data_IF_297244236995
#
_entry.id   IF_297244236995
#
_cell.length_a   1.000
_cell.length_b   1.000
_cell.length_c   1.000
_cell.angle_alpha   90.00
_cell.angle_beta   90.00
_cell.angle_gamma   90.00
#
_symmetry.space_group_name_H-M   'P 1'
#
loop_
_entity.id
_entity.type
_entity.pdbx_description
1 polymer ?
#
# COMPACT_ATOMS: atom_id res chain seq x y z
N UNK A 1 -22.77 45.84 -27.28
CA UNK A 1 -23.81 45.02 -28.65
C UNK A 1 -23.24 43.91 -29.00
N UNK A 2 -23.18 42.85 -29.12
CA UNK A 2 -25.07 42.44 -29.07
C UNK A 2 -24.98 42.07 -30.96
N UNK A 3 -24.95 40.85 -31.27
CA UNK A 3 -25.74 39.46 -32.56
C UNK A 3 -24.52 39.78 -33.47
N UNK A 4 -23.72 38.54 -33.45
CA UNK A 4 -24.89 37.59 -34.75
C UNK A 4 -24.90 38.03 -36.82
N UNK A 5 -24.88 36.96 -37.26
CA UNK A 5 -24.09 35.68 -37.63
C UNK A 5 -24.07 35.94 -38.92
N UNK A 6 -23.83 34.40 -39.96
CA UNK A 6 -23.89 33.37 -39.38
C UNK A 6 -23.14 32.18 -40.32
N UNK A 7 -23.14 31.10 -40.09
CA UNK A 7 -22.37 29.53 -40.71
C UNK A 7 -22.06 28.84 -39.10
N UNK A 8 -22.52 27.70 -39.22
CA UNK A 8 -23.71 26.67 -39.44
C UNK A 8 -23.35 25.83 -41.16
N UNK A 9 -22.71 24.32 -40.37
CA UNK A 9 -22.71 23.34 -40.91
C UNK A 9 -22.95 22.61 -39.50
N UNK A 10 -24.86 22.51 -38.86
CA UNK A 10 -25.06 20.82 -39.66
C UNK A 10 -24.38 19.50 -38.72
N UNK A 11 -24.92 19.49 -37.29
CA UNK A 11 -24.89 18.10 -36.95
C UNK A 11 -25.57 17.48 -37.99
N UNK A 12 -26.26 15.79 -38.41
CA UNK A 12 -26.65 14.81 -38.53
C UNK A 12 -27.22 14.12 -37.28
N UNK A 13 -28.31 13.85 -36.90
CA UNK A 13 -28.39 12.76 -35.98
C UNK A 13 -28.18 11.70 -36.44
N UNK A 14 -27.69 10.37 -36.05
CA UNK A 14 -27.82 8.73 -36.08
C UNK A 14 -27.96 8.61 -35.15
N UNK A 15 -29.35 8.06 -34.74
CA UNK A 15 -30.29 7.53 -33.79
C UNK A 15 -30.01 6.46 -34.18
N UNK A 16 -29.28 5.32 -33.64
CA UNK A 16 -29.41 3.81 -33.42
C UNK A 16 -29.66 3.25 -31.82
N UNK A 17 -31.22 3.27 -31.73
CA UNK A 17 -31.28 2.76 -30.24
C UNK A 17 -32.06 1.63 -30.60
N UNK A 18 -30.93 0.93 -30.19
CA UNK A 18 -31.44 -0.50 -29.52
C UNK A 18 -30.70 -1.17 -28.48
N UNK A 19 -31.51 -1.93 -27.26
CA UNK A 19 -30.55 -2.79 -26.82
C UNK A 19 -29.90 -1.90 -24.90
N UNK A 20 -30.14 -0.63 -24.52
CA UNK A 20 -30.53 -0.84 -23.54
C UNK A 20 -29.14 -0.82 -22.74
N UNK A 21 -27.69 -0.61 -22.74
CA UNK A 21 -26.79 -0.43 -21.56
C UNK A 21 -25.84 0.36 -21.77
N UNK A 22 -25.74 0.99 -20.62
CA UNK A 22 -24.57 2.29 -20.99
C UNK A 22 -22.89 2.03 -20.05
N UNK A 23 -22.10 0.93 -20.62
CA UNK A 23 -20.91 0.99 -20.42
C UNK A 23 -20.16 2.58 -20.46
N UNK A 24 -19.59 3.17 -19.34
CA UNK A 24 -18.61 4.47 -20.10
C UNK A 24 -17.35 3.80 -20.30
N UNK A 25 -16.97 4.14 -21.33
CA UNK A 25 -15.64 4.03 -21.99
C UNK A 25 -14.67 5.23 -22.03
N UNK A 26 -13.77 5.26 -21.32
CA UNK A 26 -12.64 6.37 -21.05
C UNK A 26 -11.63 5.98 -22.34
N UNK A 27 -12.29 6.45 -22.76
CA UNK A 27 -11.35 6.99 -24.32
C UNK A 27 -10.66 8.51 -23.70
N UNK A 28 -9.54 7.78 -23.36
CA UNK A 28 -8.53 8.57 -23.41
C UNK A 28 -7.85 9.32 -24.62
N UNK A 29 -7.91 10.78 -24.81
CA UNK A 29 -7.64 11.25 -26.41
C UNK A 29 -5.96 10.54 -26.93
N UNK A 30 -5.63 10.13 -27.72
CA UNK A 30 -4.77 10.11 -28.45
C UNK A 30 -3.98 11.19 -29.47
N UNK A 31 -4.07 12.28 -28.78
CA UNK A 31 -3.59 12.99 -29.17
C UNK A 31 -2.59 14.00 -27.86
N UNK A 32 -1.71 14.26 -27.35
CA UNK A 32 -0.52 15.25 -26.89
C UNK A 32 1.05 14.67 -26.73
N UNK A 33 1.36 14.55 -27.38
CA UNK A 33 3.41 13.73 -26.56
C UNK A 33 3.63 14.98 -26.34
N UNK A 34 3.75 15.57 -25.00
CA UNK A 34 4.25 16.85 -24.53
C UNK A 34 5.80 16.55 -24.24
N UNK A 35 6.63 16.66 -24.82
CA UNK A 35 8.00 16.82 -24.72
C UNK A 35 8.35 17.82 -23.23
N UNK A 36 8.60 17.03 -22.10
CA UNK A 36 9.03 18.60 -21.88
C UNK A 36 10.75 17.60 -21.58
N UNK A 37 11.29 18.64 -21.17
CA UNK A 37 13.23 19.08 -21.94
C UNK A 37 13.67 18.73 -20.57
N UNK A 38 14.95 17.97 -20.91
CA UNK A 38 15.87 17.80 -19.29
C UNK A 38 16.10 19.16 -18.55
N UNK A 39 15.87 19.27 -17.33
CA UNK A 39 15.77 19.88 -16.16
C UNK A 39 17.19 19.46 -15.26
N UNK A 40 18.41 19.72 -15.90
CA UNK A 40 19.45 19.59 -15.01
C UNK A 40 19.51 19.41 -13.09
N UNK A 41 18.96 18.44 -12.15
CA UNK A 41 19.26 17.87 -11.21
C UNK A 41 19.08 16.81 -10.34
N UNK A 42 20.59 16.05 -10.56
CA UNK A 42 20.34 14.84 -10.20
C UNK A 42 20.22 14.71 -8.54
N UNK A 43 19.34 14.47 -7.75
CA UNK A 43 19.34 13.86 -6.11
C UNK A 43 20.14 12.26 -6.66
N UNK A 44 21.23 12.83 -5.77
CA UNK A 44 22.57 11.49 -6.03
C UNK A 44 21.98 10.37 -5.93
N UNK A 45 22.60 9.11 -6.18
CA UNK A 45 21.89 7.75 -6.00
C UNK A 45 22.57 7.62 -5.04
N UNK A 46 21.81 7.24 -3.92
CA UNK A 46 22.66 6.18 -2.74
C UNK A 46 23.42 5.43 -3.20
N UNK A 47 24.86 5.17 -2.90
CA UNK A 47 26.19 5.06 -3.21
C UNK A 47 26.26 3.52 -3.10
N UNK A 48 25.26 2.88 -3.74
CA UNK A 48 24.92 1.21 -3.25
C UNK A 48 24.51 0.28 -3.95
N UNK A 49 24.14 0.85 -4.89
CA UNK A 49 23.05 0.21 -6.10
C UNK A 49 23.51 -0.08 -7.37
N UNK A 50 24.30 0.84 -7.79
CA UNK A 50 24.96 0.87 -9.02
C UNK A 50 25.70 -0.30 -9.31
N UNK A 51 26.57 -0.47 -8.64
CA UNK A 51 27.38 -1.63 -8.15
C UNK A 51 26.93 -2.69 -8.47
N UNK A 52 25.18 -2.87 -7.59
CA UNK A 52 24.46 -4.95 -7.43
C UNK A 52 24.26 -5.66 -8.48
N UNK A 53 24.54 -4.63 -9.96
CA UNK A 53 24.05 -5.79 -10.77
C UNK A 53 25.03 -6.08 -12.20
N UNK A 54 26.29 -4.68 -11.83
CA UNK A 54 27.50 -4.67 -12.50
C UNK A 54 28.61 -5.38 -12.22
N UNK A 55 28.51 -5.40 -10.89
CA UNK A 55 29.43 -6.58 -10.00
C UNK A 55 28.74 -8.05 -10.54
N UNK A 56 27.30 -8.33 -9.91
CA UNK A 56 26.60 -9.67 -9.90
C UNK A 56 27.26 -10.95 -11.86
N UNK A 57 26.65 -9.44 -12.80
CA UNK A 57 26.73 -10.44 -14.08
C UNK A 57 27.39 -10.98 -14.26
N UNK A 58 28.99 -10.82 -14.15
CA UNK A 58 30.18 -10.71 -14.50
C UNK A 58 30.88 -12.18 -13.08
N UNK A 59 30.29 -12.03 -12.24
CA UNK A 59 30.54 -13.12 -11.02
C UNK A 59 29.39 -14.19 -11.64
N UNK A 60 28.43 -13.95 -11.78
CA UNK A 60 27.45 -15.07 -12.05
C UNK A 60 28.22 -15.83 -13.45
N UNK A 61 28.43 -15.05 -14.44
CA UNK A 61 28.73 -15.26 -15.44
C UNK A 61 30.18 -16.69 -15.46
N UNK A 62 31.17 -16.26 -13.95
CA UNK A 62 32.60 -16.83 -14.48
C UNK A 62 32.07 -17.91 -13.23
N UNK A 63 31.20 -18.47 -12.51
CA UNK A 63 30.35 -18.89 -11.69
C UNK A 63 29.89 -20.23 -12.12
N UNK A 64 28.79 -19.46 -13.20
CA UNK A 64 28.17 -20.88 -13.72
C UNK A 64 27.97 -20.43 -15.46
N UNK A 65 29.32 -20.28 -15.76
CA UNK A 65 29.09 -20.13 -17.65
C UNK A 65 27.91 -19.03 -17.98
N UNK A 66 28.40 -18.36 -18.96
CA UNK A 66 27.26 -17.27 -19.94
C UNK A 66 25.93 -17.48 -20.70
N UNK A 67 26.56 -19.04 -20.91
CA UNK A 67 25.37 -20.06 -21.44
C UNK A 67 24.24 -20.12 -20.12
N UNK A 68 24.32 -20.79 -19.49
CA UNK A 68 23.48 -21.19 -18.88
C UNK A 68 22.95 -19.63 -18.15
N UNK A 69 23.86 -18.73 -17.51
CA UNK A 69 23.30 -17.20 -16.96
C UNK A 69 22.17 -16.86 -18.08
N UNK A 70 22.42 -17.04 -19.97
CA UNK A 70 21.38 -16.49 -20.61
C UNK A 70 20.10 -17.35 -20.66
N UNK A 71 20.75 -18.88 -20.07
CA UNK A 71 19.49 -19.54 -20.19
C UNK A 71 18.33 -19.35 -18.77
N UNK A 72 18.80 -19.27 -17.90
CA UNK A 72 17.88 -18.70 -16.51
C UNK A 72 17.58 -17.12 -17.02
N UNK A 73 18.23 -16.54 -17.70
CA UNK A 73 17.35 -15.41 -17.93
C UNK A 73 16.33 -15.10 -18.60
N UNK A 74 16.73 -16.13 -19.70
CA UNK A 74 15.17 -16.34 -20.96
C UNK A 74 14.13 -17.23 -20.25
N UNK A 75 14.52 -18.38 -19.57
CA UNK A 75 12.90 -19.21 -19.07
C UNK A 75 12.44 -18.32 -17.90
N UNK A 76 13.31 -17.07 -17.25
CA UNK A 76 12.89 -16.13 -16.29
C UNK A 76 11.67 -15.53 -17.07
N UNK A 77 12.74 -15.07 -18.61
CA UNK A 77 11.45 -14.22 -19.69
C UNK A 77 10.58 -14.87 -19.73
N UNK A 78 10.22 -15.90 -20.28
CA UNK A 78 9.75 -16.89 -20.99
C UNK A 78 8.27 -17.25 -19.69
N UNK A 79 8.79 -17.27 -18.31
CA UNK A 79 7.67 -17.58 -17.63
C UNK A 79 6.93 -16.44 -16.93
N UNK A 80 7.48 -14.67 -16.99
CA UNK A 80 7.12 -13.64 -16.64
C UNK A 80 6.21 -13.19 -18.07
N UNK A 81 6.53 -13.50 -19.15
CA UNK A 81 5.61 -12.92 -20.16
C UNK A 81 4.40 -13.90 -20.25
N UNK A 82 4.36 -15.23 -20.13
CA UNK A 82 3.32 -16.13 -19.73
C UNK A 82 2.43 -15.84 -18.43
N UNK A 83 2.82 -15.20 -17.52
CA UNK A 83 2.18 -14.39 -16.31
C UNK A 83 1.83 -12.91 -16.82
N UNK A 84 2.65 -12.43 -17.82
CA UNK A 84 1.29 -11.28 -18.46
C UNK A 84 -0.02 -11.73 -19.22
N UNK A 85 0.37 -12.87 -19.92
CA UNK A 85 -0.49 -13.24 -20.97
C UNK A 85 -1.63 -13.41 -20.41
N UNK A 86 -1.43 -14.10 -18.93
CA UNK A 86 -2.45 -14.50 -18.44
C UNK A 86 -3.69 -13.53 -17.62
N UNK A 87 -2.33 -12.57 -17.26
CA UNK A 87 -3.20 -11.42 -16.67
C UNK A 87 -3.82 -10.63 -17.60
N UNK A 88 -3.49 -10.63 -18.63
CA UNK A 88 -4.05 -9.90 -19.32
C UNK A 88 -5.36 -10.47 -20.01
N UNK A 89 -5.77 -11.67 -20.00
CA UNK A 89 -6.62 -12.24 -20.58
C UNK A 89 -7.52 -12.57 -19.40
N UNK A 90 -7.53 -12.15 -17.93
CA UNK A 90 -8.25 -12.34 -16.81
C UNK A 90 -9.37 -10.68 -16.95
N UNK A 91 -8.59 -9.97 -17.37
CA UNK A 91 -8.74 -8.32 -17.90
C UNK A 91 -9.56 -8.06 -18.39
N UNK A 92 -9.71 -8.90 -19.99
CA UNK A 92 -10.21 -8.98 -21.07
C UNK A 92 -11.48 -9.72 -21.18
N UNK A 93 -11.74 -10.94 -20.06
CA UNK A 93 -13.00 -11.37 -19.24
C UNK A 93 -14.02 -10.79 -19.29
N UNK A 94 -15.38 -10.54 -20.01
CA UNK A 94 -16.15 -10.19 -19.51
C UNK A 94 -16.93 -10.95 -18.51
N UNK A 95 -18.32 -10.76 -18.53
CA UNK A 95 -19.44 -11.19 -17.09
C UNK A 95 -19.46 -13.00 -17.20
N UNK A 96 -18.73 -13.79 -17.87
CA UNK A 96 -18.84 -15.11 -18.10
C UNK A 96 -17.82 -15.95 -17.12
N UNK A 97 -18.36 -16.43 -15.72
CA UNK A 97 -18.27 -17.21 -15.19
C UNK A 97 -16.94 -18.35 -15.42
N UNK A 98 -17.46 -18.94 -16.39
CA UNK A 98 -16.62 -20.62 -16.81
C UNK A 98 -15.42 -19.85 -17.86
N UNK A 99 -15.45 -18.38 -18.84
CA UNK A 99 -13.94 -18.45 -18.91
C UNK A 99 -13.21 -17.26 -18.13
N UNK A 100 -14.17 -16.62 -16.60
CA UNK A 100 -13.06 -16.40 -15.78
C UNK A 100 -12.82 -17.26 -15.06
N UNK A 101 -13.37 -18.25 -14.53
CA UNK A 101 -12.57 -19.71 -14.07
C UNK A 101 -11.30 -20.13 -14.65
N UNK A 102 -11.33 -20.44 -15.77
CA UNK A 102 -10.22 -20.65 -16.84
C UNK A 102 -9.18 -19.68 -17.01
N UNK A 103 -9.35 -18.45 -16.86
CA UNK A 103 -8.40 -17.28 -16.67
C UNK A 103 -7.74 -17.17 -15.43
N UNK A 104 -8.67 -17.08 -14.24
CA UNK A 104 -8.13 -17.31 -13.51
C UNK A 104 -7.22 -18.52 -13.17
N UNK A 105 -7.30 -19.75 -13.36
CA UNK A 105 -6.87 -20.87 -13.09
C UNK A 105 -5.28 -20.53 -14.53
N UNK A 106 -5.20 -20.31 -15.45
CA UNK A 106 -3.74 -20.13 -16.59
C UNK A 106 -3.46 -19.07 -15.58
N UNK A 107 -4.10 -18.08 -15.20
CA UNK A 107 -3.04 -17.11 -13.79
C UNK A 107 -2.17 -17.78 -12.67
N UNK A 108 -2.84 -18.64 -12.34
CA UNK A 108 -2.24 -19.47 -11.20
C UNK A 108 -1.53 -20.68 -11.87
N UNK A 109 -1.46 -21.20 -12.50
CA UNK A 109 -0.27 -22.05 -13.10
C UNK A 109 0.82 -21.51 -13.71
N UNK A 110 0.65 -20.41 -14.20
CA UNK A 110 1.47 -19.50 -15.16
C UNK A 110 2.50 -19.18 -14.33
N UNK A 111 1.64 -18.27 -12.59
CA UNK A 111 2.67 -17.58 -11.27
C UNK A 111 3.44 -18.85 -10.79
N UNK A 112 2.99 -19.93 -10.40
CA UNK A 112 2.99 -21.53 -9.91
C UNK A 112 4.32 -21.59 -10.29
N UNK A 113 4.14 -21.56 -12.10
CA UNK A 113 5.21 -21.82 -12.37
C UNK A 113 6.78 -21.11 -12.50
N UNK A 114 6.47 -19.42 -12.26
CA UNK A 114 7.35 -18.82 -11.96
C UNK A 114 7.90 -19.03 -10.88
N UNK A 115 7.18 -18.74 -9.66
CA UNK A 115 7.65 -19.02 -8.51
C UNK A 115 8.04 -20.45 -7.99
N UNK A 116 7.98 -21.50 -9.07
CA UNK A 116 8.57 -22.86 -9.03
C UNK A 116 9.69 -23.04 -9.68
N UNK A 117 10.08 -22.31 -10.86
CA UNK A 117 11.49 -21.30 -11.18
C UNK A 117 12.42 -20.91 -10.11
N UNK A 118 11.81 -19.80 -9.99
CA UNK A 118 12.27 -19.13 -9.20
C UNK A 118 13.21 -19.42 -7.39
N UNK A 119 11.84 -20.51 -6.80
CA UNK A 119 12.61 -21.43 -6.06
C UNK A 119 13.62 -22.16 -6.35
N UNK A 120 14.10 -22.95 -7.44
CA UNK A 120 15.23 -23.84 -7.82
C UNK A 120 16.43 -22.83 -7.94
N UNK A 121 16.58 -21.81 -8.21
CA UNK A 121 17.60 -21.00 -8.89
C UNK A 121 18.87 -20.90 -7.20
N UNK A 122 20.03 -21.22 -8.05
CA UNK A 122 21.39 -20.72 -7.07
C UNK A 122 20.56 -18.57 -6.30
N UNK A 123 21.27 -18.72 -4.86
CA UNK A 123 20.29 -17.35 -4.46
C UNK A 123 21.29 -16.24 -4.90
N UNK A 124 21.95 -15.60 -5.37
CA UNK A 124 23.01 -15.53 -6.18
C UNK A 124 22.09 -15.28 -7.60
N UNK A 125 22.10 -15.88 -8.30
CA UNK A 125 21.22 -15.91 -10.01
C UNK A 125 19.53 -15.78 -9.71
N UNK A 126 19.02 -15.60 -8.26
CA UNK A 126 17.98 -15.42 -8.11
C UNK A 126 18.04 -13.90 -7.75
N UNK A 127 18.83 -13.36 -7.01
CA UNK A 127 19.48 -12.12 -6.30
C UNK A 127 19.59 -11.26 -7.49
N UNK A 128 20.03 -11.59 -9.10
CA UNK A 128 20.48 -10.80 -9.93
C UNK A 128 18.82 -10.92 -11.19
N UNK A 129 18.43 -12.05 -11.14
CA UNK A 129 17.20 -11.67 -11.64
C UNK A 129 16.06 -10.84 -11.46
N UNK A 130 15.97 -11.09 -9.64
CA UNK A 130 14.96 -9.75 -8.78
C UNK A 130 15.58 -8.49 -8.84
N UNK A 131 16.59 -8.13 -9.49
CA UNK A 131 17.14 -6.82 -9.29
C UNK A 131 16.97 -6.46 -10.90
N UNK A 132 16.91 -6.91 -12.02
CA UNK A 132 16.56 -6.67 -13.20
C UNK A 132 15.17 -6.36 -13.47
N UNK A 133 14.38 -6.71 -12.55
CA UNK A 133 12.44 -6.32 -12.37
C UNK A 133 13.04 -4.69 -12.41
N UNK A 134 13.54 -3.96 -11.54
CA UNK A 134 13.60 -3.18 -11.14
C UNK A 134 14.79 -1.63 -11.87
N UNK A 135 15.43 -2.37 -12.74
CA UNK A 135 16.63 -1.75 -13.90
C UNK A 135 16.47 -0.66 -14.48
N UNK A 136 16.67 0.78 -14.40
CA UNK A 136 17.00 1.56 -15.85
C UNK A 136 17.35 1.56 -16.57
N UNK A 137 17.30 2.29 -17.42
CA UNK A 137 17.71 2.03 -18.87
C UNK A 137 19.10 2.21 -18.89
N UNK A 138 19.57 3.65 -18.18
CA UNK A 138 21.06 3.82 -18.14
C UNK A 138 21.88 2.19 -17.38
N UNK A 139 21.13 1.54 -16.35
CA UNK A 139 21.67 0.21 -15.97
C UNK A 139 21.85 -0.43 -16.73
N UNK A 140 20.57 -0.69 -17.91
CA UNK A 140 20.52 -1.77 -18.86
C UNK A 140 21.79 -0.82 -19.63
N UNK A 141 22.21 0.21 -19.93
CA UNK A 141 23.12 0.28 -21.10
C UNK A 141 24.65 -0.40 -20.47
N UNK A 142 24.46 0.31 -19.22
CA UNK A 142 25.79 -0.15 -18.58
C UNK A 142 26.32 -1.51 -18.02
N UNK A 143 24.80 -2.13 -18.05
CA UNK A 143 25.21 -4.00 -18.10
C UNK A 143 25.52 -4.21 -19.54
N UNK A 144 24.96 -3.88 -21.10
CA UNK A 144 25.32 -3.92 -22.05
C UNK A 144 26.72 -3.45 -22.41
N UNK A 145 27.30 -2.76 -21.78
CA UNK A 145 28.73 -2.29 -22.15
C UNK A 145 30.16 -3.52 -21.21
N UNK A 146 29.08 -3.96 -20.22
CA UNK A 146 30.08 -4.80 -19.67
C UNK A 146 30.27 -6.42 -20.01
N UNK A 147 28.57 -6.83 -20.70
CA UNK A 147 28.54 -7.66 -21.35
C UNK A 147 27.66 -8.16 -22.64
N UNK A 148 28.13 -7.40 -23.50
CA UNK A 148 27.88 -7.28 -24.87
C UNK A 148 26.85 -8.13 -25.39
N UNK A 149 27.10 -9.50 -25.08
CA UNK A 149 27.19 -11.00 -26.03
C UNK A 149 25.78 -11.57 -25.42
N UNK A 150 24.94 -10.94 -23.98
CA UNK A 150 23.79 -11.49 -23.49
C UNK A 150 22.83 -10.28 -23.36
N UNK A 151 23.00 -9.52 -25.20
CA UNK A 151 22.26 -8.67 -25.08
C UNK A 151 20.95 -9.31 -25.16
N UNK A 152 20.02 -10.02 -25.91
CA UNK A 152 19.19 -10.46 -26.26
C UNK A 152 18.18 -10.51 -24.91
N UNK A 153 18.97 -11.36 -24.05
CA UNK A 153 18.50 -11.95 -22.91
C UNK A 153 18.11 -10.99 -21.91
N UNK A 154 18.87 -9.93 -22.23
CA UNK A 154 18.72 -8.65 -21.06
C UNK A 154 17.83 -7.77 -21.41
N UNK A 155 17.82 -7.54 -22.70
CA UNK A 155 16.29 -6.70 -23.60
C UNK A 155 15.21 -7.60 -23.27
N UNK A 156 15.12 -8.67 -23.64
CA UNK A 156 14.26 -10.34 -23.67
C UNK A 156 13.33 -9.53 -21.83
N UNK A 157 14.13 -10.33 -21.40
CA UNK A 157 13.75 -9.99 -19.36
C UNK A 157 13.51 -8.55 -18.89
N UNK A 158 13.64 -7.71 -19.45
CA UNK A 158 13.41 -6.10 -19.11
C UNK A 158 12.55 -5.68 -19.44
N UNK A 159 12.10 -6.31 -20.92
CA UNK A 159 10.48 -5.99 -21.38
C UNK A 159 9.41 -6.81 -20.26
N UNK A 160 9.95 -7.80 -19.66
CA UNK A 160 8.54 -8.49 -19.13
C UNK A 160 8.70 -8.31 -17.61
N UNK A 161 10.27 -8.44 -16.83
CA UNK A 161 10.29 -8.38 -15.73
C UNK A 161 9.38 -7.25 -14.74
N UNK A 162 8.98 -5.58 -15.12
CA UNK A 162 8.21 -5.09 -14.42
C UNK A 162 6.81 -5.56 -14.21
N UNK A 163 6.54 -6.56 -15.14
CA UNK A 163 5.19 -7.21 -14.59
C UNK A 163 5.00 -8.35 -13.45
N UNK A 164 6.35 -8.77 -12.83
CA UNK A 164 5.92 -9.00 -11.56
C UNK A 164 7.29 -8.30 -10.85
N UNK A 165 7.16 -7.29 -10.51
CA UNK A 165 7.87 -6.31 -9.89
C UNK A 165 6.98 -6.60 -8.45
N UNK A 166 7.13 -7.57 -7.91
CA UNK A 166 6.91 -6.86 -6.00
C UNK A 166 7.83 -5.19 -5.88
N UNK A 167 7.29 -4.69 -5.91
CA UNK A 167 7.94 -3.29 -5.82
C UNK A 167 7.59 -2.57 -4.17
N UNK A 168 9.25 -2.71 -3.57
CA UNK A 168 8.87 -2.63 -2.15
C UNK A 168 8.47 -1.20 -1.79
N UNK A 169 7.32 -1.18 -1.12
CA UNK A 169 7.31 0.19 -1.17
C UNK A 169 8.29 0.97 -0.14
N UNK A 170 9.14 1.68 -0.60
CA UNK A 170 10.15 3.37 -0.13
C UNK A 170 9.14 4.05 0.91
N UNK A 171 8.46 4.66 0.58
CA UNK A 171 7.18 4.82 1.38
C UNK A 171 5.96 4.05 1.82
N UNK A 172 6.14 4.46 3.58
CA UNK A 172 5.06 3.83 4.30
C UNK A 172 3.34 4.64 4.23
N UNK A 173 2.46 4.31 3.55
CA UNK A 173 1.22 5.30 3.13
C UNK A 173 0.20 5.12 4.13
N UNK A 174 -0.07 5.95 5.28
CA UNK A 174 -1.59 5.99 7.01
C UNK A 174 -2.63 7.12 6.01
N UNK A 175 -3.44 6.90 6.01
CA UNK A 175 -4.66 7.18 6.35
C UNK A 175 -4.53 7.93 7.66
N UNK A 176 -5.09 9.25 8.28
CA UNK A 176 -4.68 10.39 8.90
C UNK A 176 -6.25 10.71 9.40
N UNK A 177 -7.58 10.61 8.54
CA UNK A 177 -8.37 10.48 8.58
C UNK A 177 -9.49 10.18 10.18
N UNK A 178 -10.37 11.06 10.66
CA UNK A 178 -11.39 10.79 11.49
C UNK A 178 -11.50 8.85 12.04
N UNK A 179 -11.96 8.37 10.51
CA UNK A 179 -12.73 7.16 10.65
C UNK A 179 -11.62 5.72 10.51
N UNK A 180 -10.12 5.99 10.08
CA UNK A 180 -9.27 5.00 10.23
C UNK A 180 -8.40 5.23 11.34
N UNK A 181 -8.68 6.29 11.99
CA UNK A 181 -7.96 6.83 13.39
C UNK A 181 -9.15 6.23 14.25
N UNK A 182 -9.80 5.88 13.67
CA UNK A 182 -10.69 5.37 15.03
C UNK A 182 -11.44 3.58 14.66
N UNK A 183 -10.35 2.71 13.90
CA UNK A 183 -10.61 1.84 13.81
C UNK A 183 -10.95 0.30 14.51
N UNK A 184 -9.78 0.48 15.65
CA UNK A 184 -9.90 -0.92 17.13
C UNK A 184 -11.58 -0.39 17.78
N UNK A 185 -11.80 0.77 17.54
CA UNK A 185 -13.38 1.35 18.35
C UNK A 185 -14.64 1.16 17.53
N UNK A 186 -14.25 0.80 16.79
CA UNK A 186 -15.36 0.92 15.57
C UNK A 186 -16.28 -0.78 16.15
N UNK A 187 -17.78 -0.68 15.55
CA UNK A 187 -18.80 -1.24 16.29
C UNK A 187 -19.22 -1.39 14.73
N UNK A 188 -20.36 -1.85 15.27
CA UNK A 188 -21.29 -2.79 14.12
C UNK A 188 -21.98 -1.23 13.09
N UNK A 189 -22.32 -0.43 14.44
CA UNK A 189 -22.93 1.13 13.48
C UNK A 189 -22.05 1.80 14.68
N UNK A 190 -21.69 3.17 14.00
CA UNK A 190 -21.16 4.08 14.56
C UNK A 190 -21.63 5.82 13.89
N UNK A 191 -21.69 6.41 14.52
CA UNK A 191 -21.78 7.95 13.77
C UNK A 191 -20.11 8.53 14.13
N UNK A 192 -19.59 8.70 13.14
CA UNK A 192 -18.44 9.46 13.80
C UNK A 192 -18.40 11.24 13.08
N UNK A 193 -17.69 12.25 13.91
CA UNK A 193 -17.99 13.42 13.74
C UNK A 193 -16.65 13.43 13.53
N UNK A 194 -16.58 13.83 11.89
CA UNK A 194 -15.34 14.11 10.97
C UNK A 194 -15.26 16.01 10.89
N UNK A 195 -15.99 16.74 11.41
CA UNK A 195 -15.76 18.20 11.59
C UNK A 195 -16.99 19.03 12.77
N UNK A 196 -16.19 19.45 12.89
CA UNK A 196 -17.08 21.11 13.99
C UNK A 196 -16.65 22.21 13.20
N UNK A 197 -18.15 22.51 12.98
CA UNK A 197 -18.15 24.26 12.08
C UNK A 197 -18.58 25.19 13.42
N UNK A 198 -18.91 26.27 13.21
CA UNK A 198 -19.08 27.27 14.69
C UNK A 198 -20.67 26.32 15.34
N UNK A 199 -21.64 26.32 14.21
CA UNK A 199 -22.96 25.76 14.92
C UNK A 199 -23.40 24.84 14.40
N UNK A 200 -22.19 23.84 14.15
CA UNK A 200 -22.48 22.32 12.83
C UNK A 200 -21.70 21.59 13.35
N UNK A 201 -22.08 20.17 13.67
CA UNK A 201 -21.30 19.29 13.97
C UNK A 201 -21.54 18.37 12.84
N UNK A 202 -20.67 18.23 11.98
CA UNK A 202 -20.97 17.21 10.58
C UNK A 202 -20.40 15.45 10.92
N UNK A 203 -21.36 15.04 10.51
CA UNK A 203 -20.91 13.08 11.25
C UNK A 203 -20.91 12.50 9.51
N UNK A 204 -20.52 11.39 9.67
CA UNK A 204 -20.38 10.51 9.18
C UNK A 204 -20.58 8.79 9.56
N UNK A 205 -21.84 8.56 9.11
CA UNK A 205 -22.47 7.32 9.60
C UNK A 205 -21.13 5.99 9.02
N UNK A 206 -20.97 5.08 9.57
CA UNK A 206 -19.90 3.65 9.69
C UNK A 206 -20.30 2.89 9.70
N UNK A 207 -20.83 1.78 8.93
CA UNK A 207 -21.41 0.18 9.31
C UNK A 207 -20.26 -0.53 8.89
N UNK A 208 -19.92 -1.73 10.10
CA UNK A 208 -19.43 -2.85 9.60
C UNK A 208 -20.02 -4.16 9.94
N UNK A 209 -20.23 -4.48 8.72
CA UNK A 209 -21.08 -6.26 8.61
C UNK A 209 -20.02 -7.51 8.48
N UNK A 210 -19.90 -8.46 9.05
CA UNK A 210 -19.23 -9.39 9.11
C UNK A 210 -20.34 -10.86 8.76
N UNK A 211 -19.75 -11.89 8.15
CA UNK A 211 -20.96 -12.67 7.71
C UNK A 211 -21.08 -13.56 9.12
N UNK A 212 -22.64 -13.88 8.83
CA UNK A 212 -23.29 -14.64 10.45
C UNK A 212 -22.76 -15.56 11.03
N UNK A 213 -21.81 -16.48 10.60
CA UNK A 213 -20.94 -17.33 10.73
C UNK A 213 -19.92 -16.49 11.66
N UNK A 214 -19.13 -15.71 11.82
CA UNK A 214 -18.16 -14.58 12.69
C UNK A 214 -19.20 -13.86 13.36
N UNK A 215 -20.24 -13.69 13.52
CA UNK A 215 -21.14 -13.48 14.27
C UNK A 215 -21.41 -13.93 15.24
N UNK A 216 -21.61 -15.17 15.23
CA UNK A 216 -21.67 -16.07 16.06
C UNK A 216 -20.87 -16.83 17.31
N UNK A 217 -19.45 -16.21 16.42
CA UNK A 217 -18.31 -16.67 16.88
C UNK A 217 -17.81 -15.39 18.39
N UNK A 218 -18.65 -14.27 18.32
CA UNK A 218 -18.54 -13.35 19.42
C UNK A 218 -17.45 -12.67 19.49
N UNK A 219 -16.41 -12.94 18.96
CA UNK A 219 -15.01 -12.55 19.48
C UNK A 219 -14.61 -11.27 18.12
N UNK A 220 -15.00 -11.21 17.15
CA UNK A 220 -14.60 -9.88 16.07
C UNK A 220 -14.66 -8.65 16.37
N UNK A 221 -13.52 -8.27 16.76
CA UNK A 221 -12.96 -6.92 16.93
C UNK A 221 -11.99 -6.57 16.09
N UNK A 222 -11.75 -5.18 15.49
CA UNK A 222 -10.78 -4.69 14.85
C UNK A 222 -9.62 -4.34 15.88
N UNK A 223 -8.40 -3.80 15.50
CA UNK A 223 -7.06 -3.61 16.13
C UNK A 223 -6.22 -2.68 15.55
N UNK A 224 -5.50 -2.18 16.17
CA UNK A 224 -4.70 -0.94 15.42
C UNK A 224 -3.40 -2.04 14.51
N UNK A 225 -3.32 -3.17 15.35
CA UNK A 225 -2.16 -4.70 14.48
C UNK A 225 -2.91 -4.06 13.01
N UNK A 226 -4.59 -4.64 12.80
CA UNK A 226 -4.82 -4.71 11.83
C UNK A 226 -5.00 -3.34 11.09
N UNK A 227 -4.85 -2.25 11.90
CA UNK A 227 -4.79 -0.88 10.78
C UNK A 227 -3.54 -0.94 10.38
N UNK A 228 -2.53 -1.49 11.16
CA UNK A 228 -1.19 -1.33 10.75
C UNK A 228 -0.84 -2.14 9.51
N UNK A 229 -1.94 -3.29 9.22
CA UNK A 229 -2.34 -4.14 7.78
C UNK A 229 -2.32 -3.32 6.84
N UNK A 230 -3.80 -2.93 7.52
CA UNK A 230 -4.43 -2.10 6.02
C UNK A 230 -3.09 -0.98 5.35
N UNK A 231 -2.65 -0.33 6.22
CA UNK A 231 -1.51 0.38 5.94
C UNK A 231 -0.16 -0.09 5.28
N UNK A 232 -0.30 -0.91 5.44
CA UNK A 232 0.78 -2.22 5.05
C UNK A 232 0.14 -2.49 3.21
N UNK A 233 -0.51 -2.61 2.90
CA UNK A 233 -1.63 -3.13 2.08
C UNK A 233 -1.50 -1.96 0.82
N UNK A 234 -2.52 -0.70 1.68
CA UNK A 234 -2.38 0.84 1.06
C UNK A 234 -0.62 0.97 0.24
N UNK A 235 -0.04 0.78 1.31
CA UNK A 235 1.56 1.22 0.91
C UNK A 235 1.89 0.09 -0.66
N UNK A 236 1.69 -1.20 -0.41
CA UNK A 236 2.26 -1.83 -1.27
C UNK A 236 1.22 -1.18 -3.05
N UNK A 237 -0.35 -1.16 -2.54
CA UNK A 237 -1.09 -0.46 -3.75
C UNK A 237 -0.57 0.78 -4.21
N UNK A 238 -0.19 1.99 -3.62
CA UNK A 238 0.67 3.00 -3.66
C UNK A 238 2.17 3.04 -4.73
N UNK A 239 2.86 1.80 -4.22
CA UNK A 239 3.75 1.62 -5.06
C UNK A 239 3.90 0.90 -5.94
N UNK A 240 2.52 0.46 -6.94
CA UNK A 240 2.41 -0.07 -7.80
C UNK A 240 1.88 -1.51 -7.70
N UNK A 241 2.06 -2.07 -6.65
CA UNK A 241 1.43 -3.57 -6.84
C UNK A 241 0.16 -3.89 -6.84
N UNK A 242 -0.59 -4.82 -7.40
CA UNK A 242 -1.66 -5.40 -7.77
C UNK A 242 -1.63 -6.85 -6.62
N UNK A 243 -0.59 -7.28 -6.48
CA UNK A 243 -0.63 -8.72 -5.41
C UNK A 243 0.60 -8.32 -4.72
N UNK A 244 0.13 -9.15 -3.54
CA UNK A 244 1.52 -9.63 -2.76
C UNK A 244 1.58 -10.99 -1.53
N UNK A 245 2.45 -11.11 -1.13
CA UNK A 245 2.53 -12.39 -0.41
C UNK A 245 2.96 -11.55 1.44
N UNK A 246 2.74 -12.68 2.72
CA UNK A 246 2.72 -12.09 3.49
C UNK A 246 4.48 -11.32 4.45
N UNK A 247 5.09 -11.91 3.60
CA UNK A 247 6.64 -11.29 3.88
C UNK A 247 6.72 -10.13 3.14
N UNK A 248 6.22 -9.05 1.77
CA UNK A 248 5.66 -8.46 1.39
C UNK A 248 4.74 -7.45 2.28
N UNK A 249 4.24 -7.93 2.93
CA UNK A 249 3.12 -7.03 3.59
C UNK A 249 3.98 -6.70 4.66
N UNK A 250 4.74 -7.98 5.80
CA UNK A 250 5.47 -7.56 6.87
C UNK A 250 6.82 -6.58 6.69
N UNK A 251 7.15 -6.65 5.09
CA UNK A 251 8.38 -5.52 5.00
C UNK A 251 7.52 -4.14 4.51
N UNK A 252 6.33 -3.17 4.07
CA UNK A 252 5.84 -2.93 4.46
C UNK A 252 5.02 -2.21 5.64
N UNK A 253 5.16 -3.08 6.51
CA UNK A 253 4.32 -2.97 8.02
C UNK A 253 5.73 -2.68 8.93
N UNK A 254 7.16 -2.39 8.31
CA UNK A 254 7.98 -2.82 9.39
C UNK A 254 9.13 -2.39 8.60
N UNK A 255 9.46 -1.72 7.23
CA UNK A 255 10.48 -1.59 6.74
C UNK A 255 11.61 -2.45 6.85
N UNK A 256 11.55 -3.69 7.40
CA UNK A 256 13.13 -4.53 7.50
C UNK A 256 13.22 -5.18 5.95
N UNK A 257 14.16 -4.87 5.20
CA UNK A 257 14.94 -5.91 4.26
C UNK A 257 15.36 -7.42 4.26
N UNK A 258 14.39 -8.69 4.24
CA UNK A 258 14.80 -9.98 4.02
C UNK A 258 14.33 -10.54 5.40
N UNK A 259 13.36 -9.85 5.81
CA UNK A 259 13.17 -9.93 7.60
C UNK A 259 13.12 -12.32 7.76
N UNK A 260 13.61 -12.63 8.35
CA UNK A 260 13.08 -13.97 9.00
C UNK A 260 11.76 -13.87 9.72
N UNK A 261 10.89 -13.90 9.08
CA UNK A 261 9.27 -13.67 9.79
C UNK A 261 9.06 -15.21 10.37
N UNK A 262 8.74 -15.09 11.71
CA UNK A 262 8.19 -16.36 12.27
C UNK A 262 7.13 -17.06 11.89
N UNK A 263 7.05 -18.25 12.19
CA UNK A 263 5.93 -18.69 11.52
C UNK A 263 4.64 -18.39 12.24
N UNK A 264 4.68 -17.99 13.46
CA UNK A 264 3.25 -17.90 14.52
C UNK A 264 3.07 -17.00 13.94
N UNK A 265 3.88 -15.77 13.62
CA UNK A 265 3.49 -14.31 13.48
C UNK A 265 3.39 -14.34 11.82
N UNK A 266 3.47 -15.19 11.13
CA UNK A 266 3.25 -15.14 9.41
C UNK A 266 2.03 -16.11 9.54
N UNK A 267 0.85 -17.24 10.46
CA UNK A 267 0.11 -17.35 10.31
C UNK A 267 -1.40 -16.19 11.25
N UNK A 268 -0.89 -15.46 12.03
CA UNK A 268 -1.63 -14.62 12.63
C UNK A 268 -1.73 -13.57 11.59
N UNK A 269 -0.62 -13.10 10.86
CA UNK A 269 -0.80 -12.16 9.92
C UNK A 269 -2.42 -12.62 8.57
N UNK A 270 -1.61 -13.86 8.50
CA UNK A 270 -3.20 -14.29 7.71
C UNK A 270 -4.34 -14.84 8.25
N UNK A 271 -4.50 -15.06 9.15
CA UNK A 271 -5.84 -14.94 9.67
C UNK A 271 -6.48 -13.66 9.79
N UNK A 272 -5.75 -12.86 10.19
CA UNK A 272 -6.15 -11.34 10.43
C UNK A 272 -6.25 -11.13 8.48
N UNK A 273 -5.57 -11.32 7.81
CA UNK A 273 -6.17 -10.90 6.07
C UNK A 273 -7.37 -11.58 5.82
N UNK A 274 -7.17 -13.21 6.22
CA UNK A 274 -8.87 -13.78 6.02
C UNK A 274 -9.97 -13.73 6.46
N UNK A 275 -10.27 -12.80 7.62
CA UNK A 275 -10.83 -12.31 8.54
C UNK A 275 -11.29 -11.29 7.84
N UNK A 276 -10.36 -10.15 7.50
CA UNK A 276 -10.86 -8.58 6.99
C UNK A 276 -11.32 -9.09 5.63
N UNK A 277 -10.96 -9.42 4.64
CA UNK A 277 -11.31 -10.04 3.25
C UNK A 277 -13.09 -10.30 3.44
N UNK A 278 -13.35 -10.50 4.68
CA UNK A 278 -15.02 -11.09 4.35
C UNK A 278 -15.87 -10.09 5.47
N UNK A 279 -15.36 -9.17 5.89
CA UNK A 279 -15.97 -7.98 6.52
C UNK A 279 -16.12 -7.10 5.38
N UNK A 280 -17.42 -6.51 5.23
CA UNK A 280 -18.09 -5.23 4.54
C UNK A 280 -18.30 -3.98 5.55
N UNK A 281 -17.53 -2.84 4.68
CA UNK A 281 -17.68 -1.81 5.47
C UNK A 281 -18.34 -0.34 4.35
N UNK A 282 -19.59 0.06 4.95
CA UNK A 282 -20.34 0.99 4.20
C UNK A 282 -19.57 2.81 5.08
N UNK A 283 -19.74 3.33 4.67
CA UNK A 283 -19.27 4.70 4.49
C UNK A 283 -20.25 5.95 4.09
N UNK A 284 -21.24 6.64 4.71
CA UNK A 284 -22.08 7.39 4.30
C UNK A 284 -21.76 8.19 4.45
N UNK A 285 -21.20 9.25 3.58
CA UNK A 285 -20.66 10.45 3.33
C UNK A 285 -21.58 12.00 2.54
N UNK A 286 -23.00 11.66 2.71
CA UNK A 286 -24.08 12.49 2.67
C UNK A 286 -24.01 14.06 3.15
N UNK A 287 -23.75 13.23 4.79
CA UNK A 287 -23.90 15.09 5.18
C UNK A 287 -22.51 15.48 4.91
N UNK A 288 -21.63 14.87 4.31
CA UNK A 288 -19.68 15.39 4.12
C UNK A 288 -20.05 16.48 3.03
N UNK A 289 -20.94 15.57 1.73
CA UNK A 289 -20.94 16.81 0.25
C UNK A 289 -22.25 17.87 0.36
N UNK A 290 -23.11 17.37 1.37
CA UNK A 290 -24.04 18.66 1.65
C UNK A 290 -23.31 19.86 2.42
N UNK A 291 -22.60 19.71 2.92
CA UNK A 291 -21.50 20.78 3.85
C UNK A 291 -20.62 20.77 3.31
N UNK A 292 -20.21 20.60 1.98
CA UNK A 292 -18.92 20.71 0.96
C UNK A 292 -17.76 20.32 1.49
N UNK A 293 -17.97 19.33 1.95
CA UNK A 293 -15.77 18.89 2.76
C UNK A 293 -15.54 18.42 1.71
N UNK A 294 -16.05 17.33 0.95
CA UNK A 294 -15.02 16.56 -0.42
C UNK A 294 -15.00 17.96 -1.26
N UNK A 295 -13.72 18.11 -2.08
CA UNK A 295 -13.87 19.06 -2.84
C UNK A 295 -14.19 18.74 -4.48
N UNK A 296 -14.92 19.26 -5.43
CA UNK A 296 -15.70 19.19 -6.38
C UNK A 296 -14.31 18.79 -7.63
N UNK A 297 -13.55 17.72 -7.57
CA UNK A 297 -12.48 17.30 -8.49
C UNK A 297 -13.31 16.00 -9.10
N UNK A 298 -14.74 15.33 -8.79
CA UNK A 298 -15.60 14.60 -9.55
C UNK A 298 -16.15 15.57 -10.35
N UNK A 299 -16.14 15.57 -11.72
CA UNK A 299 -16.73 16.24 -12.30
C UNK A 299 -18.42 15.20 -12.81
N UNK A 300 -19.72 16.35 -12.88
CA UNK A 300 -21.18 16.07 -12.65
C UNK A 300 -21.55 15.83 -11.64
N UNK A 301 -20.63 16.08 -10.34
CA UNK A 301 -21.73 16.13 -8.90
C UNK A 301 -22.38 17.32 -8.51
N UNK A 302 -22.45 18.08 -9.51
CA UNK A 302 -23.68 19.09 -9.46
C UNK A 302 -25.10 18.48 -9.50
N UNK A 303 -25.79 17.84 -8.15
CA UNK A 303 -27.06 17.77 -7.72
C UNK A 303 -26.67 15.84 -7.59
N UNK A 304 -26.09 15.75 -6.50
CA UNK A 304 -25.86 14.71 -5.88
C UNK A 304 -26.18 14.56 -4.46
N UNK A 305 -27.31 14.14 -3.92
CA UNK A 305 -28.36 14.48 -2.78
C UNK A 305 -27.88 13.91 -1.16
N UNK A 306 -27.28 12.42 -1.96
CA UNK A 306 -26.32 11.16 -1.04
C UNK A 306 -24.91 10.63 -1.81
N UNK A 307 -24.27 9.90 -1.10
CA UNK A 307 -22.79 9.40 -1.40
C UNK A 307 -22.27 8.50 -0.45
N UNK A 308 -22.22 6.91 -0.77
CA UNK A 308 -21.77 5.94 -0.19
C UNK A 308 -20.51 5.34 -0.71
N UNK A 309 -19.56 5.25 0.09
CA UNK A 309 -18.65 4.20 -0.16
C UNK A 309 -19.11 2.54 0.25
N UNK A 310 -18.86 2.10 -0.15
CA UNK A 310 -19.47 0.30 -0.14
C UNK A 310 -18.29 -0.71 -0.61
N UNK A 311 -18.64 -2.01 -0.12
CA UNK A 311 -17.77 -2.98 0.03
C UNK A 311 -16.64 -3.42 0.93
N UNK A 312 -15.95 -4.66 0.33
CA UNK A 312 -15.40 -5.29 1.55
C UNK A 312 -14.10 -4.48 1.97
N UNK A 313 -14.08 -4.56 3.58
CA UNK A 313 -13.09 -4.26 4.31
C UNK A 313 -11.70 -4.07 3.48
N UNK A 314 -11.26 -5.09 3.25
CA UNK A 314 -10.31 -5.54 2.45
C UNK A 314 -10.74 -6.47 0.76
N UNK A 315 -10.50 -5.61 -0.33
CA UNK A 315 -10.87 -6.23 -1.43
C UNK A 315 -9.83 -7.55 -1.93
N UNK A 316 -9.67 -8.17 -1.76
CA UNK A 316 -8.71 -9.41 -1.71
C UNK A 316 -8.97 -10.69 -2.01
N UNK A 317 -8.59 -11.25 -3.00
CA UNK A 317 -8.61 -12.55 -3.81
C UNK A 317 -7.58 -13.66 -3.10
N UNK A 318 -7.29 -14.51 -2.54
CA UNK A 318 -6.94 -15.07 -1.60
C UNK A 318 -6.61 -16.55 -3.00
N UNK A 319 -4.95 -16.51 -3.58
CA UNK A 319 -4.46 -17.73 -3.77
C UNK A 319 -3.87 -18.68 -3.17
N UNK A 320 -3.79 -20.24 -2.74
CA UNK A 320 -3.18 -20.60 -2.60
C UNK A 320 -2.91 -21.93 -3.51
N UNK A 321 -1.50 -22.40 -3.34
CA UNK A 321 -0.43 -23.43 -4.32
C UNK A 321 0.71 -23.96 -3.09
N UNK A 322 0.65 -25.31 -3.57
CA UNK A 322 1.94 -26.22 -3.22
C UNK A 322 2.88 -26.31 -3.84
N UNK A 323 4.24 -25.67 -3.28
CA UNK A 323 5.27 -26.03 -4.02
C UNK A 323 6.02 -26.75 -3.49
N UNK A 324 7.04 -27.70 -4.09
CA UNK A 324 7.80 -28.54 -3.71
C UNK A 324 7.05 -28.65 -1.90
N UNK A 325 6.24 -29.33 -1.86
CA UNK A 325 5.11 -29.87 -0.69
C UNK A 325 4.94 -28.79 0.03
N UNK A 326 5.78 -27.43 0.02
CA UNK A 326 5.31 -26.40 0.62
C UNK A 326 3.77 -25.48 0.50
N UNK A 327 3.08 -25.20 1.10
CA UNK A 327 2.21 -24.07 0.93
C UNK A 327 2.88 -22.99 1.27
N UNK A 328 2.32 -22.32 -0.39
CA UNK A 328 2.39 -20.50 -0.59
C UNK A 328 1.23 -20.06 -0.59
N UNK A 329 1.08 -18.87 -0.24
CA UNK A 329 -0.04 -17.90 -0.52
C UNK A 329 0.60 -16.88 -1.00
N UNK A 330 -0.46 -16.21 -1.47
CA UNK A 330 -0.29 -14.88 -2.47
C UNK A 330 -1.87 -14.17 -2.21
N UNK A 331 -1.79 -13.39 -2.22
CA UNK A 331 -3.05 -12.53 -1.93
C UNK A 331 -3.35 -10.73 -3.05
N UNK A 332 -4.23 -11.38 -3.88
CA UNK A 332 -4.54 -9.91 -5.04
C UNK A 332 -5.34 -9.06 -4.40
N UNK A 333 -5.22 -7.79 -4.69
CA UNK A 333 -5.40 -6.67 -4.92
C UNK A 333 -6.49 -6.51 -5.88
N UNK A 334 -7.93 -6.66 -5.54
CA UNK A 334 -9.23 -6.61 -6.28
C UNK A 334 -9.70 -5.22 -6.93
N UNK A 335 -9.32 -4.28 -6.01
CA UNK A 335 -10.16 -2.99 -5.72
C UNK A 335 -9.35 -2.03 -4.81
N UNK A 336 -9.65 -0.75 -4.96
CA UNK A 336 -8.26 -0.02 -3.73
C UNK A 336 -9.67 0.35 -2.06
N UNK A 337 -9.05 -0.07 -0.93
CA UNK A 337 -9.89 -0.59 0.19
C UNK A 337 -10.57 0.81 0.68
N UNK A 338 -11.91 0.45 0.82
CA UNK A 338 -13.09 1.66 1.13
C UNK A 338 -12.34 2.71 1.95
N UNK A 339 -11.97 2.21 2.96
CA UNK A 339 -11.13 3.63 3.86
C UNK A 339 -9.78 4.07 3.47
N UNK A 340 -9.28 3.69 2.27
CA UNK A 340 -8.31 4.52 1.60
C UNK A 340 -8.95 5.42 0.39
N UNK A 341 -9.81 4.81 0.01
CA UNK A 341 -10.77 5.82 -1.40
C UNK A 341 -11.39 6.87 -0.35
N UNK A 342 -12.03 6.69 1.01
CA UNK A 342 -12.61 7.47 1.87
C UNK A 342 -11.13 8.76 2.04
N UNK A 343 -9.98 8.70 2.34
CA UNK A 343 -8.63 8.95 2.58
C UNK A 343 -7.70 10.04 1.34
N UNK A 344 -8.40 9.18 0.33
CA UNK A 344 -8.18 9.99 -1.13
C UNK A 344 -8.77 10.77 -1.63
N UNK A 345 -10.34 10.73 -1.41
CA UNK A 345 -11.01 11.97 -1.69
C UNK A 345 -11.00 12.75 -0.30
N UNK A 346 -10.33 12.58 0.42
CA UNK A 346 -10.91 13.63 1.57
C UNK A 346 -8.97 14.31 1.33
N UNK A 347 -8.18 13.91 0.91
CA UNK A 347 -6.62 14.46 0.89
C UNK A 347 -6.02 14.55 2.14
N UNK A 348 -6.55 13.29 3.29
CA UNK A 348 -6.21 12.85 4.75
C UNK A 348 -5.35 11.73 4.36
N UNK A 349 -4.02 11.87 3.92
CA UNK A 349 -3.30 10.66 3.51
C UNK A 349 -1.78 11.59 3.85
N UNK A 350 -1.10 10.65 4.90
CA UNK A 350 0.12 11.12 5.00
C UNK A 350 1.53 9.94 4.60
N UNK A 351 2.70 10.01 3.69
CA UNK A 351 3.19 9.86 2.96
C UNK A 351 4.76 10.05 3.78
N UNK A 352 5.44 8.62 4.67
CA UNK A 352 6.33 8.64 5.65
C UNK A 352 6.93 7.61 4.51
N UNK A 353 8.59 8.18 4.60
CA UNK A 353 9.78 7.18 4.63
C UNK A 353 9.97 5.88 5.14
N UNK A 354 10.07 4.73 4.47
CA UNK A 354 9.56 2.99 5.50
C UNK A 354 10.62 3.14 6.48
N UNK A 355 12.13 3.85 6.55
CA UNK A 355 13.08 3.36 7.45
C UNK A 355 12.60 4.36 9.10
N UNK A 356 11.71 4.83 8.84
CA UNK A 356 11.53 5.16 10.12
C UNK A 356 10.50 3.99 11.02
N UNK A 357 9.92 2.94 10.38
CA UNK A 357 9.26 1.51 10.87
C UNK A 357 10.68 0.85 11.26
N UNK A 358 11.99 1.04 10.86
CA UNK A 358 12.79 0.18 11.01
C UNK A 358 14.11 0.41 12.25
N UNK A 359 12.81 0.75 13.21
CA UNK A 359 13.22 1.21 14.84
C UNK A 359 13.89 0.13 15.43
N UNK A 360 15.24 -0.01 16.28
CA UNK A 360 15.61 -1.09 16.16
C UNK A 360 14.80 -1.82 17.74
N UNK A 361 13.98 -2.94 17.12
CA UNK A 361 12.99 -3.41 17.75
C UNK A 361 12.49 -4.54 17.28
N UNK A 362 12.30 -5.89 18.28
CA UNK A 362 11.60 -7.01 17.75
C UNK A 362 10.13 -6.49 17.19
N UNK A 363 9.88 -6.69 15.86
CA UNK A 363 8.79 -6.63 15.77
C UNK A 363 7.89 -7.44 15.38
N UNK A 364 6.27 -7.28 16.41
CA UNK A 364 5.28 -8.28 17.05
C UNK A 364 3.49 -6.98 17.26
N UNK A 365 3.14 -7.66 17.59
CA UNK A 365 1.99 -7.21 17.43
C UNK A 365 1.19 -5.99 18.61
N UNK A 366 2.55 -5.57 19.33
CA UNK A 366 2.49 -4.39 20.40
C UNK A 366 3.20 -3.16 19.90
N UNK A 367 4.48 -3.80 19.43
CA UNK A 367 5.55 -2.74 18.55
C UNK A 367 5.28 -1.95 17.52
N UNK A 368 4.65 -3.17 16.12
CA UNK A 368 4.26 -2.33 14.77
C UNK A 368 3.12 -1.68 15.49
N UNK A 369 2.26 -1.98 16.17
CA UNK A 369 1.01 -0.70 16.02
C UNK A 369 1.42 0.66 17.06
N UNK A 370 2.57 0.58 17.53
CA UNK A 370 3.06 1.51 18.66
C UNK A 370 4.12 2.83 17.49
N UNK A 371 4.80 1.67 16.38
CA UNK A 371 5.11 2.49 15.64
C UNK A 371 4.37 3.50 15.00
N UNK A 372 3.41 2.42 14.38
CA UNK A 372 2.41 4.05 13.77
C UNK A 372 1.31 4.55 14.01
N UNK A 373 1.23 4.51 15.00
CA UNK A 373 0.46 5.60 16.07
C UNK A 373 1.44 6.46 16.34
N UNK A 374 2.74 6.55 16.91
CA UNK A 374 3.79 7.64 17.16
C UNK A 374 4.10 8.40 15.59
N UNK A 375 3.81 8.06 14.75
CA UNK A 375 4.25 8.31 13.48
C UNK A 375 2.92 9.08 13.01
N UNK A 376 1.54 8.79 12.97
CA UNK A 376 0.29 8.74 13.41
C UNK A 376 -0.09 10.45 14.05
N UNK A 377 0.48 10.25 15.46
CA UNK A 377 0.47 11.03 16.43
C UNK A 377 1.70 12.43 15.67
N UNK A 378 2.79 12.28 14.98
CA UNK A 378 3.68 13.45 15.01
C UNK A 378 3.12 13.98 13.57
N UNK A 379 2.62 13.12 12.87
CA UNK A 379 2.23 14.28 11.50
C UNK A 379 0.84 14.72 11.23
N UNK A 380 0.04 14.54 12.56
CA UNK A 380 -0.77 15.33 13.14
C UNK A 380 -0.84 16.49 14.40
N UNK A 381 0.45 16.69 14.35
CA UNK A 381 1.05 17.78 15.18
C UNK A 381 1.57 18.36 14.32
N UNK A 382 2.47 18.01 12.95
CA UNK A 382 3.36 18.82 12.48
C UNK A 382 2.20 19.52 11.22
N UNK A 383 0.91 19.41 10.97
CA UNK A 383 -0.29 19.82 10.20
C UNK A 383 -0.47 20.99 10.37
N UNK A 384 -0.20 22.15 10.25
CA UNK A 384 -0.71 23.64 10.66
C UNK A 384 -2.39 23.50 10.68
N UNK A 385 -2.55 23.24 9.95
CA UNK A 385 -4.59 22.97 9.88
C UNK A 385 -5.01 22.41 11.20
N UNK A 386 -4.69 21.86 11.51
CA UNK A 386 -4.85 20.58 12.27
C UNK A 386 -4.16 21.24 13.65
N UNK A 387 -5.80 21.91 14.61
CA UNK A 387 -5.75 22.15 16.10
C UNK A 387 -5.20 21.22 17.19
N UNK A 388 -4.21 20.84 16.81
CA UNK A 388 -3.55 20.13 18.06
C UNK A 388 -2.84 20.75 19.07
N UNK A 389 -2.98 22.03 19.45
CA UNK A 389 -2.81 22.61 20.46
C UNK A 389 -1.98 22.11 21.96
N UNK A 390 -1.06 20.73 21.39
CA UNK A 390 -0.10 19.59 22.63
C UNK A 390 0.51 18.73 21.74
N UNK A 391 1.58 19.36 21.79
CA UNK A 391 3.25 18.91 21.33
C UNK A 391 3.12 17.70 22.36
N UNK A 392 2.51 17.01 22.77
CA UNK A 392 2.13 15.91 23.67
C UNK A 392 1.63 14.56 23.58
N UNK A 393 1.85 13.58 23.58
CA UNK A 393 1.62 12.25 23.57
C UNK A 393 1.21 12.12 24.65
N UNK A 394 0.48 11.29 24.93
CA UNK A 394 -0.02 10.89 26.86
C UNK A 394 0.19 9.20 27.04
N UNK A 395 0.97 8.86 27.81
CA UNK A 395 1.32 7.21 27.60
C UNK A 395 -0.31 6.44 28.18
N UNK A 396 -1.09 7.28 28.70
CA UNK A 396 -2.55 7.08 28.62
C UNK A 396 -2.93 6.20 27.47
N UNK A 397 -2.94 7.15 26.84
CA UNK A 397 -3.58 7.49 25.25
C UNK A 397 -2.58 6.13 24.28
N UNK A 398 -1.33 6.04 24.75
CA UNK A 398 -0.50 4.93 23.86
C UNK A 398 -1.37 3.51 24.75
N UNK A 399 -1.51 3.15 25.88
CA UNK A 399 -2.00 1.87 26.08
C UNK A 399 -3.21 2.03 25.95
N UNK A 400 -4.12 3.04 25.73
CA UNK A 400 -5.77 2.68 24.86
C UNK A 400 -5.03 2.64 23.38
N UNK A 401 -4.15 2.89 22.93
CA UNK A 401 -4.21 2.42 21.64
C UNK A 401 -3.63 0.66 21.28
N UNK A 402 -2.99 0.34 22.30
CA UNK A 402 -2.77 -0.84 22.04
C UNK A 402 -3.55 -1.46 22.94
N UNK A 403 -4.60 -1.71 23.62
CA UNK A 403 -5.58 -2.60 23.85
C UNK A 403 -4.86 -2.90 25.63
N UNK A 404 -3.95 -2.12 26.32
CA UNK A 404 -3.16 -2.41 27.31
C UNK A 404 -3.49 -1.27 28.17
N UNK A 405 -4.64 -0.95 28.57
CA UNK A 405 -5.14 0.38 29.70
C UNK A 405 -5.09 0.16 30.74
N UNK A 406 -5.72 -1.75 31.47
CA UNK A 406 -5.39 -2.44 32.33
C UNK A 406 -4.24 -3.30 32.67
N UNK A 407 -3.28 -2.88 31.69
CA UNK A 407 -2.43 -3.36 31.72
C UNK A 407 -1.18 -3.71 32.91
N UNK A 408 -0.57 -4.60 33.25
CA UNK A 408 0.42 -4.37 34.79
C UNK A 408 1.49 -3.23 34.56
N UNK A 409 2.22 -3.27 35.64
CA UNK A 409 3.09 -2.01 36.05
C UNK A 409 4.13 -2.53 35.02
N UNK A 410 5.01 -3.57 34.95
CA UNK A 410 5.50 -4.03 34.03
C UNK A 410 5.42 -3.93 32.55
N UNK A 411 3.94 -4.64 31.88
CA UNK A 411 3.82 -4.03 30.19
C UNK A 411 4.08 -2.50 29.85
N UNK A 412 3.18 -1.78 31.13
CA UNK A 412 3.29 -0.14 31.22
C UNK A 412 4.59 0.21 31.24
N UNK A 413 5.35 -0.07 32.02
CA UNK A 413 6.90 0.16 31.70
C UNK A 413 7.65 -0.10 30.08
N UNK A 414 7.69 -1.21 30.14
CA UNK A 414 7.96 -2.14 28.45
C UNK A 414 7.20 -1.08 27.45
N UNK A 415 6.31 -0.97 27.75
CA UNK A 415 5.78 0.37 26.12
C UNK A 415 6.34 1.05 26.53
N UNK A 416 6.79 2.08 27.75
CA UNK A 416 7.47 3.73 27.55
C UNK A 416 8.83 3.01 27.39
N UNK A 417 9.61 1.85 27.51
CA UNK A 417 11.04 1.72 27.04
C UNK A 417 11.26 1.57 25.79
N UNK A 418 9.77 0.95 25.19
CA UNK A 418 10.13 0.68 23.39
C UNK A 418 9.47 1.99 23.18
N UNK A 419 8.42 3.09 23.49
CA UNK A 419 8.34 4.18 22.86
C UNK A 419 9.88 5.08 22.69
N UNK A 420 10.68 5.12 23.71
CA UNK A 420 11.97 6.41 24.21
C UNK A 420 12.87 5.45 23.03
N UNK A 421 12.87 4.27 22.81
CA UNK A 421 13.59 3.65 21.56
C UNK A 421 13.05 4.05 20.12
N UNK A 422 11.65 4.12 19.71
CA UNK A 422 11.13 4.27 18.69
C UNK A 422 11.48 6.09 18.49
N UNK A 423 11.63 7.08 19.71
CA UNK A 423 11.44 8.37 19.63
C UNK A 423 12.95 8.89 19.29
N UNK A 424 14.00 7.76 19.65
CA UNK A 424 15.54 7.68 19.24
C UNK A 424 15.86 7.61 17.71
N UNK A 425 14.95 6.48 17.50
CA UNK A 425 15.33 6.21 16.31
C UNK A 425 14.94 7.36 14.79
N UNK A 426 13.47 8.05 15.40
CA UNK A 426 13.47 9.23 14.84
C UNK A 426 13.66 10.34 15.19
N UNK A 427 14.69 10.75 16.05
CA UNK A 427 15.74 11.75 15.86
C UNK A 427 17.04 11.00 15.27
N UNK A 428 17.51 10.06 15.03
CA UNK A 428 18.76 10.12 14.21
C UNK A 428 18.22 10.30 12.62
N UNK A 429 16.76 9.36 12.71
CA UNK A 429 16.53 9.73 10.97
C UNK A 429 16.16 11.03 10.51
N UNK A 430 16.21 11.94 11.71
CA UNK A 430 16.49 13.43 11.18
C UNK A 430 14.70 13.60 11.34
N UNK A 431 13.85 13.17 11.98
CA UNK A 431 11.96 13.19 11.64
C UNK A 431 11.46 14.01 12.77
N UNK A 432 12.17 13.82 14.12
CA UNK A 432 12.17 14.92 14.95
C UNK A 432 13.65 15.68 15.48
N UNK A 433 13.33 16.68 16.44
CA UNK A 433 14.34 17.06 16.91
C UNK A 433 14.79 16.16 18.09
N UNK A 434 14.03 16.54 19.09
CA UNK A 434 13.88 16.07 20.59
C UNK A 434 13.28 15.70 20.69
N UNK A 435 13.07 14.85 22.26
CA UNK A 435 11.76 14.47 22.98
C UNK A 435 11.81 14.90 24.59
N UNK A 436 11.03 15.00 25.02
CA UNK A 436 10.84 15.35 26.75
C UNK A 436 10.31 14.47 27.22
N UNK A 437 10.80 13.71 28.38
CA UNK A 437 9.66 12.94 29.43
C UNK A 437 8.55 14.06 30.03
N UNK A 438 7.43 14.00 30.05
CA UNK A 438 6.38 14.51 30.93
C UNK A 438 6.58 13.98 32.62
N UNK A 439 6.54 14.47 33.19
CA UNK A 439 6.17 13.61 34.68
C UNK A 439 5.71 14.62 35.53
N UNK A 440 4.39 13.96 35.93
CA UNK A 440 3.50 14.47 37.45
C UNK A 440 3.64 13.98 38.73
N UNK A 441 4.61 14.97 39.51
CA UNK A 441 5.46 14.54 41.09
C UNK A 441 6.10 13.12 40.31
N UNK A 442 6.06 11.98 40.90
CA UNK A 442 6.42 10.70 40.31
C UNK A 442 5.84 9.83 39.14
N UNK A 443 5.27 10.08 38.81
CA UNK A 443 4.41 9.65 37.59
C UNK A 443 5.11 10.01 36.26
N UNK A 444 5.41 9.37 35.02
CA UNK A 444 5.79 9.74 34.00
C UNK A 444 4.06 9.73 33.48
N UNK A 445 3.80 10.72 32.76
CA UNK A 445 2.25 10.88 32.55
C UNK A 445 2.32 10.50 30.78
N UNK A 446 3.56 11.36 30.07
CA UNK A 446 3.81 11.21 28.60
C UNK A 446 4.80 11.78 28.22
N UNK A 447 5.12 11.69 26.88
CA UNK A 447 6.11 12.09 25.76
C UNK A 447 5.93 13.76 25.44
N UNK A 448 6.90 14.78 25.29
CA UNK A 448 6.64 16.01 24.57
C UNK A 448 7.52 16.08 23.25
N UNK A 449 7.46 16.37 22.16
CA UNK A 449 7.71 16.17 20.92
C UNK A 449 7.89 16.97 20.27
N UNK A 450 9.54 17.42 20.04
CA UNK A 450 10.04 18.89 19.52
C UNK A 450 10.14 18.16 17.74
N UNK A 451 9.92 19.38 16.98
CA UNK A 451 10.51 19.08 15.73
C UNK A 451 11.26 20.84 14.70
N UNK A 452 11.95 20.32 14.05
CA UNK A 452 11.94 21.98 13.09
C UNK A 452 10.75 22.40 12.18
N UNK A 453 9.99 23.02 12.19
CA UNK A 453 9.55 23.28 11.24
C UNK A 453 9.57 23.45 10.09
N UNK A 454 9.08 22.95 8.64
CA UNK A 454 9.93 23.62 7.76
C UNK A 454 10.32 25.00 7.34
N UNK A 455 11.12 25.45 7.16
CA UNK A 455 10.97 26.90 6.07
C UNK A 455 10.22 26.58 5.30
N UNK A 456 9.04 28.03 4.84
CA UNK A 456 8.66 28.39 4.33
C UNK A 456 8.52 28.61 2.66
#
# INVERSE_FOLDING_TARGET
MIKQMTKRLKFDMIKVLQNGQHGALLLLPTQEVIYMANAGMKPAAPADYTSALSELLPQLIEKYSREAVGDYMNECSAKLARVQESNASLLDVGSDETAQSDAVKRVVEATGSYYAFLAKLPEDMRRFLILMGGVTADEIDGLLEIEPDVREEISLLASVAPAIQAIRPKNYIMPIDPITNKLAQLKEFNEITVARRKNLTIQTAVTIDSPEHMRIDGNFQLTNYDKSIINGIVSILESGNSSFTVPMLYHAMTGKENPTVDDGLVEEIKAKLDAMRRLSINIDLTEEIKAHMIRRNIDGVNGIDSFTIDGYLLPLNKYTGVVNGKRSEMYQIIDTPPLYSYAKLKNQITTLPIDLLKAPLNNNATTIPLKTYLLSRIEGMKNQNNRLTRDKILFESIYRELGDLESDKKRKKRIRDYTEVILTHFISMGYITQYEIIKEGRTITGVRIHWKEKEQ
#
